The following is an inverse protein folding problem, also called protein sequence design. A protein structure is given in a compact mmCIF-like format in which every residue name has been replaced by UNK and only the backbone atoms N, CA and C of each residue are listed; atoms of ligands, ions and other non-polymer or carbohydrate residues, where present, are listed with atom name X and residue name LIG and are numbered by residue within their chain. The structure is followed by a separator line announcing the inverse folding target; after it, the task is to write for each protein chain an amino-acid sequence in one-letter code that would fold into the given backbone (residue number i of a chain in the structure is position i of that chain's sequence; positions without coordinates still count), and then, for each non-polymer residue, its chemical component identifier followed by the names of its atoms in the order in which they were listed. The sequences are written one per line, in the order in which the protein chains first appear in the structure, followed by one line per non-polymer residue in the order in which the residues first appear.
data_IF_824869664710
#
_entry.id   IF_824869664710
#
_cell.length_a   1.000
_cell.length_b   1.000
_cell.length_c   1.000
_cell.angle_alpha   90.00
_cell.angle_beta   90.00
_cell.angle_gamma   90.00
#
_symmetry.space_group_name_H-M   'P 1'
#
loop_
_entity.id
_entity.type
_entity.pdbx_description
1 polymer ?
#
# COMPACT_ATOMS: atom_id res chain seq x y z
N UNK A 1 0.22 3.61 -17.75
CA UNK A 1 0.12 3.96 -16.45
C UNK A 1 -0.43 4.08 -15.43
N UNK A 2 -1.51 5.56 -15.74
CA UNK A 2 -2.85 5.93 -15.24
C UNK A 2 -3.75 4.79 -15.70
N UNK A 3 -3.93 4.42 -16.40
CA UNK A 3 -4.80 3.25 -17.08
C UNK A 3 -5.05 1.78 -16.78
N UNK A 4 -3.60 1.73 -16.38
CA UNK A 4 -3.20 0.12 -15.73
C UNK A 4 -3.42 0.46 -14.17
N UNK A 5 -3.36 1.48 -13.63
CA UNK A 5 -3.23 1.57 -11.85
C UNK A 5 -4.91 1.73 -11.74
N UNK A 6 -5.78 2.36 -12.76
CA UNK A 6 -7.20 2.37 -12.85
C UNK A 6 -7.89 0.95 -13.00
N UNK A 7 -7.41 0.15 -13.89
CA UNK A 7 -7.65 -1.24 -13.92
C UNK A 7 -7.40 -2.25 -12.62
N UNK A 8 -6.48 -1.54 -12.05
CA UNK A 8 -6.35 -2.75 -11.17
C UNK A 8 -7.03 -1.95 -9.76
N UNK A 9 -7.87 -0.66 -9.84
CA UNK A 9 -8.29 -0.03 -8.68
C UNK A 9 -9.47 -0.83 -9.07
N UNK A 10 -10.08 -1.02 -10.04
CA UNK A 10 -11.71 -1.95 -10.70
C UNK A 10 -11.52 -3.59 -10.30
N UNK A 11 -10.54 -4.19 -10.88
CA UNK A 11 -10.42 -5.44 -10.36
C UNK A 11 -10.14 -5.36 -8.88
N UNK A 12 -9.29 -4.74 -7.59
CA UNK A 12 -9.58 -4.70 -6.29
C UNK A 12 -10.82 -4.56 -5.83
N UNK A 13 -11.58 -3.61 -6.19
CA UNK A 13 -13.16 -3.52 -6.03
C UNK A 13 -14.37 -4.61 -6.13
N UNK A 14 -13.56 -5.27 -7.57
CA UNK A 14 -14.26 -6.25 -7.90
C UNK A 14 -14.18 -7.99 -6.93
N UNK A 15 -12.86 -7.73 -6.40
CA UNK A 15 -12.65 -8.95 -5.27
C UNK A 15 -12.68 -8.53 -4.37
N UNK A 16 -13.72 -7.21 -3.84
CA UNK A 16 -13.62 -7.08 -2.71
C UNK A 16 -12.81 -7.09 -1.39
N UNK A 17 -11.66 -6.28 -1.63
CA UNK A 17 -10.55 -6.18 -1.39
C UNK A 17 -10.69 -5.17 -0.15
N UNK A 18 -10.56 -5.02 1.17
CA UNK A 18 -10.76 -4.30 2.50
C UNK A 18 -9.85 -3.38 2.64
N UNK A 19 -8.51 -3.44 2.86
CA UNK A 19 -7.64 -3.43 3.08
C UNK A 19 -6.41 -3.36 1.39
N UNK A 20 -5.41 -2.42 1.01
CA UNK A 20 -4.31 -2.35 0.41
C UNK A 20 -2.87 -1.93 1.11
N UNK A 21 -2.34 -2.84 1.02
CA UNK A 21 -0.44 -2.26 1.82
C UNK A 21 0.15 -1.98 0.56
N UNK A 22 0.95 -0.66 0.85
CA UNK A 22 1.57 -0.37 -0.11
C UNK A 22 2.91 0.29 0.60
N UNK A 23 3.97 -0.46 -0.19
CA UNK A 23 6.18 -0.16 0.48
C UNK A 23 6.39 1.48 0.47
N UNK A 24 6.55 1.61 1.55
CA UNK A 24 6.68 2.99 1.25
C UNK A 24 8.43 3.17 0.73
N UNK A 25 8.68 2.69 -0.70
CA UNK A 25 10.25 2.91 -1.06
C UNK A 25 10.51 3.71 -2.34
N UNK A 26 11.00 4.93 -1.73
CA UNK A 26 11.45 5.70 -3.02
C UNK A 26 10.22 6.52 -3.03
N UNK A 27 9.72 7.26 -4.28
CA UNK A 27 8.55 8.02 -5.09
C UNK A 27 7.65 7.19 -5.36
N UNK A 28 7.70 5.84 -5.77
CA UNK A 28 7.10 5.05 -7.10
C UNK A 28 5.43 4.48 -6.07
N UNK A 29 5.28 5.15 -5.30
CA UNK A 29 4.55 4.92 -4.92
C UNK A 29 3.49 5.30 -4.48
N UNK A 30 3.72 7.07 -4.91
CA UNK A 30 2.70 7.87 -5.28
C UNK A 30 1.60 7.65 -5.92
N UNK A 31 2.02 7.31 -7.53
CA UNK A 31 0.48 7.37 -8.60
C UNK A 31 -0.27 6.29 -7.87
N UNK A 32 0.42 5.21 -7.10
CA UNK A 32 -0.91 4.00 -6.82
C UNK A 32 -1.56 4.51 -5.59
N UNK A 33 -0.94 5.20 -4.93
CA UNK A 33 -1.95 5.49 -3.61
C UNK A 33 -2.90 6.62 -4.05
N UNK A 34 -2.57 7.88 -4.69
CA UNK A 34 -2.99 8.57 -4.84
C UNK A 34 -4.22 8.46 -6.04
N UNK A 35 -4.32 7.56 -6.91
CA UNK A 35 -5.09 7.05 -7.93
C UNK A 35 -6.12 6.00 -7.24
N UNK A 36 -5.83 5.25 -6.13
CA UNK A 36 -6.80 4.20 -5.71
C UNK A 36 -7.34 4.59 -3.74
N UNK A 37 -7.06 5.31 -3.53
CA UNK A 37 -7.46 5.97 -1.94
C UNK A 37 -8.54 6.15 -1.92
N UNK A 38 -9.22 6.67 -3.09
CA UNK A 38 -10.25 7.60 -3.61
C UNK A 38 -11.63 6.47 -2.96
N UNK A 39 -11.19 5.29 -3.18
CA UNK A 39 -12.39 3.93 -3.50
C UNK A 39 -11.47 3.17 -2.37
N UNK A 40 -10.44 2.98 -2.35
CA UNK A 40 -9.93 1.54 -1.59
C UNK A 40 -9.00 2.33 -0.03
N UNK A 41 -9.31 1.37 1.34
CA UNK A 41 -8.87 2.02 2.11
C UNK A 41 -6.77 1.53 1.99
N UNK A 42 -6.24 2.22 1.76
CA UNK A 42 -4.87 2.60 1.82
C UNK A 42 -3.96 2.57 3.20
N UNK A 43 -3.33 1.39 3.00
CA UNK A 43 -2.05 1.36 4.07
C UNK A 43 -0.81 1.96 3.20
N UNK A 44 -0.31 2.95 3.42
CA UNK A 44 1.30 2.65 2.74
C UNK A 44 2.09 2.61 4.50
N UNK A 45 3.12 1.80 4.50
CA UNK A 45 4.40 1.49 5.53
C UNK A 45 5.65 1.31 5.07
N UNK A 46 6.27 2.12 5.75
CA UNK A 46 7.68 1.94 5.68
C UNK A 46 8.09 0.05 6.42
N UNK A 47 8.62 -0.33 5.03
CA UNK A 47 8.74 -1.99 5.15
C UNK A 47 9.99 -2.00 6.28
N UNK A 48 10.93 -1.15 6.28
CA UNK A 48 11.88 -0.88 7.70
C UNK A 48 11.25 -1.49 8.96
N UNK A 49 10.33 -1.29 9.60
CA UNK A 49 9.60 -1.38 10.72
C UNK A 49 9.08 -2.56 10.47
N UNK A 50 8.80 -3.14 9.79
CA UNK A 50 8.12 -5.14 9.42
C UNK A 50 9.67 -5.82 9.29
N UNK A 51 10.49 -5.34 9.19
CA UNK A 51 11.59 -6.60 8.82
C UNK A 51 12.02 -7.67 9.77
N UNK A 52 11.71 -7.25 10.86
CA UNK A 52 12.28 -8.28 12.02
C UNK A 52 10.74 -8.47 12.78
N UNK A 53 9.65 -8.37 12.12
CA UNK A 53 8.53 -9.20 12.43
C UNK A 53 9.01 -10.89 12.56
N UNK A 54 8.73 -11.68 13.61
CA UNK A 54 9.09 -13.09 13.68
C UNK A 54 7.84 -13.28 13.02
N UNK A 55 8.33 -15.54 12.42
CA UNK A 55 7.51 -15.64 11.95
C UNK A 55 7.46 -15.43 10.29
N UNK A 56 8.40 -14.35 9.62
CA UNK A 56 8.51 -14.90 8.35
C UNK A 56 9.27 -15.61 7.64
N UNK A 57 8.69 -16.36 6.24
CA UNK A 57 9.25 -17.34 5.77
C UNK A 57 10.20 -16.71 4.71
N UNK A 58 11.61 -17.66 4.61
CA UNK A 58 11.99 -17.03 3.69
C UNK A 58 11.32 -16.59 1.65
N UNK A 59 10.79 -17.89 1.55
CA UNK A 59 10.12 -17.75 0.00
C UNK A 59 8.80 -16.87 0.12
N UNK A 60 8.67 -16.10 0.98
CA UNK A 60 7.19 -15.41 0.52
C UNK A 60 8.01 -13.88 0.16
N UNK A 61 7.02 -13.31 -0.55
CA UNK A 61 7.46 -12.36 -1.07
C UNK A 61 7.25 -11.07 -0.57
N UNK A 62 7.77 -9.88 -0.70
CA UNK A 62 7.92 -8.90 0.88
C UNK A 62 6.30 -8.86 0.79
N UNK A 63 5.45 -8.36 -0.86
CA UNK A 63 4.33 -7.96 -1.13
C UNK A 63 2.85 -8.77 -0.45
N UNK A 64 3.26 -9.90 -0.13
CA UNK A 64 2.71 -11.29 0.51
C UNK A 64 2.45 -11.22 2.00
N UNK A 65 3.91 -10.96 1.79
CA UNK A 65 3.74 -10.65 3.82
C UNK A 65 3.40 -9.48 4.53
N UNK A 66 3.55 -8.45 3.87
CA UNK A 66 3.02 -7.35 3.93
C UNK A 66 1.64 -7.19 3.94
N UNK A 67 0.99 -7.74 3.21
CA UNK A 67 -0.27 -7.81 2.74
C UNK A 67 -0.70 -8.71 4.33
N UNK A 68 -0.05 -9.64 4.62
CA UNK A 68 -0.94 -10.70 6.08
C UNK A 68 -0.77 -9.71 7.24
N UNK A 69 0.62 -9.10 7.47
CA UNK A 69 0.46 -8.38 8.26
C UNK A 69 0.07 -7.44 8.60
N UNK A 70 -0.85 -6.32 7.21
CA UNK A 70 -2.10 -5.78 7.23
C UNK A 70 -2.92 -6.06 7.65
N UNK A 71 -3.64 -7.26 7.11
CA UNK A 71 -5.09 -7.88 7.49
C UNK A 71 -4.85 -8.93 8.89
N UNK A 72 -3.86 -8.71 9.23
CA UNK A 72 -3.73 -8.96 10.89
C UNK A 72 -3.52 -7.94 11.86
N UNK A 73 -3.61 -6.40 11.07
CA UNK A 73 -3.37 -5.15 12.14
C UNK A 73 -2.02 -5.24 12.77
N UNK A 74 -0.85 -5.84 12.15
CA UNK A 74 0.70 -5.97 12.84
C UNK A 74 1.20 -4.93 12.28
N UNK A 75 1.10 -4.10 11.25
CA UNK A 75 1.43 -2.44 10.70
C UNK A 75 0.75 -1.30 10.75
N UNK A 76 1.39 -0.27 11.75
CA UNK A 76 0.82 1.05 11.24
C UNK A 76 1.11 1.86 10.06
N UNK A 77 0.19 2.04 9.81
CA UNK A 77 -0.02 3.09 8.55
C UNK A 77 1.35 4.58 8.47
N UNK A 78 1.84 4.76 7.80
CA UNK A 78 2.53 6.18 8.07
C UNK A 78 1.35 7.39 7.51
N UNK A 79 2.36 8.45 7.89
CA UNK A 79 1.08 9.63 7.46
C UNK A 79 1.17 10.08 5.76
N UNK A 80 0.13 10.12 4.93
CA UNK A 80 -0.06 10.59 3.69
C UNK A 80 -1.15 11.89 4.13
N UNK A 81 -0.10 13.41 3.53
CA UNK A 81 -0.77 14.35 3.42
C UNK A 81 -2.21 14.35 2.64
N UNK A 82 -3.45 14.83 3.00
CA UNK A 82 -4.48 15.00 2.49
C UNK A 82 -4.54 15.81 1.43
N UNK A 83 -5.37 15.05 -0.08
CA UNK A 83 -5.29 16.06 -0.97
C UNK A 83 -4.39 17.01 -1.26
N UNK A 84 -5.48 18.39 -0.39
CA UNK A 84 -5.03 19.76 -0.68
C UNK A 84 -3.41 20.37 -0.86
N UNK A 85 -2.86 19.28 0.31
CA UNK A 85 -1.55 19.35 0.84
C UNK A 85 -0.53 18.27 -0.21
N UNK A 86 -1.18 17.18 -1.19
CA UNK A 86 -0.36 16.80 -1.73
C UNK A 86 0.80 17.59 -2.81
N UNK A 87 1.59 17.82 -2.67
CA UNK A 87 2.37 18.90 -3.70
C UNK A 87 3.27 18.00 -4.03
N UNK A 88 3.12 18.30 -5.85
CA UNK A 88 3.94 17.75 -6.87
C UNK A 88 5.43 17.62 -5.96
N UNK A 89 6.10 16.64 -5.84
CA UNK A 89 7.30 16.87 -5.41
C UNK A 89 7.93 17.13 -6.85
N UNK A 90 9.25 18.50 -6.61
CA UNK A 90 9.81 18.67 -7.56
C UNK A 90 10.24 17.98 -8.52
#
# INVERSE_FOLDING_TARGET
MTSQILALREHLIAQKVTCVVIESTSDYWKPFYYLLDDELNMMLINASRVRNVPGRKTDVSDAAWLADLGAHGLVTASLVPPPPIRVGGK
#
